data_IF_503379791716
#
_entry.id   IF_503379791716
#
_cell.length_a   1.000
_cell.length_b   1.000
_cell.length_c   1.000
_cell.angle_alpha   90.00
_cell.angle_beta   90.00
_cell.angle_gamma   90.00
#
_symmetry.space_group_name_H-M   'P 1'
#
loop_
_entity.id
_entity.type
_entity.pdbx_description
1 polymer ?
#
# COMPACT_ATOMS: atom_id res chain seq x y z
N UNK A 1 -3.63 -16.35 20.49
CA UNK A 1 -3.82 -15.79 19.08
C UNK A 1 -3.91 -17.31 18.45
N UNK A 2 -4.86 -18.34 18.31
CA UNK A 2 -5.31 -19.27 17.23
C UNK A 2 -4.42 -18.91 15.50
N UNK A 3 -4.99 -18.48 14.68
CA UNK A 3 -4.60 -18.02 13.42
C UNK A 3 -3.44 -17.72 13.64
N UNK A 4 -2.56 -17.03 14.45
CA UNK A 4 -1.44 -17.19 13.78
C UNK A 4 -0.32 -18.04 14.07
N UNK A 5 -0.76 -19.02 15.48
CA UNK A 5 0.10 -20.16 15.12
C UNK A 5 -0.16 -21.34 14.43
N UNK A 6 -1.69 -20.96 13.63
CA UNK A 6 -1.94 -21.92 12.75
C UNK A 6 -1.07 -21.55 11.21
N UNK A 7 -1.26 -20.09 11.19
CA UNK A 7 -0.05 -19.78 10.02
C UNK A 7 1.32 -20.21 9.91
N UNK A 8 1.65 -20.03 11.22
CA UNK A 8 3.34 -20.40 11.06
C UNK A 8 3.43 -22.01 11.03
N UNK A 9 2.85 -22.45 11.88
CA UNK A 9 2.41 -23.99 11.53
C UNK A 9 2.18 -24.55 9.80
N UNK A 10 1.44 -23.80 9.02
CA UNK A 10 1.26 -24.00 7.71
C UNK A 10 2.60 -23.62 6.93
N UNK A 11 3.44 -22.13 7.85
CA UNK A 11 4.92 -22.14 6.73
C UNK A 11 6.03 -23.22 6.83
N UNK A 12 5.40 -23.50 8.83
CA UNK A 12 6.95 -24.60 8.57
C UNK A 12 6.73 -26.05 7.85
N UNK A 13 5.52 -25.96 6.81
CA UNK A 13 5.52 -27.51 6.03
C UNK A 13 6.15 -27.02 4.90
N UNK A 14 6.21 -26.01 4.65
CA UNK A 14 6.65 -25.35 2.78
C UNK A 14 8.38 -24.88 3.27
N UNK A 15 8.64 -24.52 4.26
CA UNK A 15 10.22 -23.85 4.74
C UNK A 15 10.71 -24.03 6.01
N UNK A 16 11.73 -23.57 6.66
CA UNK A 16 12.55 -23.75 8.17
C UNK A 16 11.92 -21.95 8.13
N UNK A 17 11.01 -21.98 9.29
CA UNK A 17 10.76 -20.99 9.91
C UNK A 17 11.31 -20.67 11.49
N UNK A 18 11.78 -19.60 11.46
CA UNK A 18 12.69 -19.27 12.75
C UNK A 18 11.75 -18.10 13.37
N UNK A 19 11.41 -18.27 14.18
CA UNK A 19 11.03 -17.41 15.12
C UNK A 19 11.38 -16.28 15.75
N UNK A 20 11.41 -15.07 16.20
CA UNK A 20 12.18 -14.19 16.93
C UNK A 20 10.89 -13.21 18.01
N UNK A 21 11.05 -13.05 18.89
CA UNK A 21 10.57 -12.12 19.95
C UNK A 21 10.55 -10.88 19.40
N UNK A 22 9.55 -10.02 19.53
CA UNK A 22 9.65 -8.28 19.29
C UNK A 22 10.79 -7.60 20.04
N UNK A 23 11.48 -8.03 21.26
CA UNK A 23 11.99 -7.30 21.97
C UNK A 23 13.41 -7.72 21.00
N UNK A 24 13.43 -8.72 20.37
CA UNK A 24 14.82 -9.14 19.68
C UNK A 24 15.03 -8.29 17.96
N UNK A 25 13.80 -7.70 17.78
CA UNK A 25 13.66 -7.34 16.72
C UNK A 25 13.41 -5.28 16.85
N UNK A 26 13.27 -5.43 18.33
CA UNK A 26 13.55 -3.71 18.23
C UNK A 26 15.14 -3.99 18.52
N UNK A 27 15.75 -4.63 19.14
CA UNK A 27 17.36 -4.36 19.14
C UNK A 27 17.87 -4.50 17.77
N UNK A 28 17.92 -4.93 17.23
CA UNK A 28 18.05 -4.90 15.86
C UNK A 28 17.81 -3.95 14.95
N UNK A 29 16.61 -3.46 15.04
CA UNK A 29 16.24 -1.82 14.68
C UNK A 29 17.53 -0.99 15.31
N UNK A 30 17.52 -1.03 16.00
CA UNK A 30 18.42 0.16 16.72
C UNK A 30 19.46 -0.08 16.06
N UNK A 31 20.30 -1.31 16.27
CA UNK A 31 21.60 -1.49 15.60
C UNK A 31 21.31 -0.90 13.97
N UNK A 32 20.59 -1.27 13.51
CA UNK A 32 20.44 -0.91 12.15
C UNK A 32 19.69 0.64 11.92
N UNK A 33 19.66 1.28 12.35
CA UNK A 33 18.86 2.53 12.73
C UNK A 33 17.51 2.66 12.02
N UNK A 34 16.78 1.63 12.08
CA UNK A 34 15.62 1.11 11.45
C UNK A 34 14.96 2.03 12.65
N UNK A 35 14.38 3.29 11.82
CA UNK A 35 13.45 4.09 12.80
C UNK A 35 11.78 3.53 12.51
N UNK A 36 10.99 3.53 13.98
CA UNK A 36 10.07 3.35 14.23
C UNK A 36 8.56 4.13 14.55
N UNK A 37 7.94 4.23 13.81
CA UNK A 37 6.76 5.42 13.65
C UNK A 37 6.23 4.48 15.23
N UNK A 38 5.72 5.40 16.05
CA UNK A 38 4.22 5.17 16.71
C UNK A 38 3.09 5.36 16.42
N UNK A 39 3.06 5.77 15.16
CA UNK A 39 2.07 6.21 14.39
C UNK A 39 1.52 5.04 13.50
N UNK A 40 0.55 4.14 13.85
CA UNK A 40 0.04 2.72 12.74
C UNK A 40 -0.87 3.27 11.66
N UNK A 41 -1.02 4.24 11.67
CA UNK A 41 -2.08 4.59 10.72
C UNK A 41 -0.94 5.27 9.23
N UNK A 42 -0.07 5.68 9.94
CA UNK A 42 1.06 6.50 8.85
C UNK A 42 1.52 5.24 7.72
N UNK A 43 1.41 6.32 6.50
CA UNK A 43 1.55 5.36 5.20
C UNK A 43 3.19 5.60 5.01
N UNK A 44 3.70 4.93 5.88
CA UNK A 44 5.41 5.21 6.03
C UNK A 44 6.07 3.51 5.99
N UNK A 45 7.35 3.76 5.60
CA UNK A 45 8.35 2.55 5.83
C UNK A 45 8.29 2.24 7.46
N UNK A 46 8.51 3.42 7.78
CA UNK A 46 8.85 3.27 9.81
C UNK A 46 7.60 2.87 10.45
N UNK A 47 6.40 2.43 9.83
CA UNK A 47 4.99 1.76 10.51
C UNK A 47 4.43 0.73 9.81
N UNK A 48 5.30 0.23 8.46
CA UNK A 48 4.60 -0.95 7.78
C UNK A 48 6.17 -1.91 7.31
N UNK A 49 7.32 -1.36 7.20
CA UNK A 49 8.68 -2.12 6.36
C UNK A 49 9.11 -2.84 7.89
N UNK A 50 10.04 -1.45 8.46
CA UNK A 50 11.09 -1.50 8.76
C UNK A 50 11.21 -2.92 9.94
N UNK A 51 10.07 -3.35 10.73
CA UNK A 51 10.18 -4.68 11.28
C UNK A 51 10.57 -5.54 10.29
N UNK A 52 9.59 -5.60 9.25
CA UNK A 52 10.09 -6.91 8.27
C UNK A 52 11.74 -6.92 7.63
N UNK A 53 12.00 -5.34 7.48
CA UNK A 53 13.65 -5.68 7.17
C UNK A 53 14.03 -6.17 8.28
N UNK A 54 14.51 -5.73 9.08
CA UNK A 54 14.85 -5.62 10.72
C UNK A 54 15.06 -7.43 10.84
N UNK A 55 13.63 -8.45 11.00
CA UNK A 55 13.19 -9.46 10.44
C UNK A 55 14.33 -10.55 9.48
N UNK A 56 14.13 -10.51 8.53
CA UNK A 56 14.85 -10.51 7.58
C UNK A 56 16.03 -10.60 7.89
N UNK A 57 17.21 -9.34 8.50
CA UNK A 57 18.36 -8.81 8.71
C UNK A 57 19.07 -10.38 9.45
N UNK A 58 18.38 -10.90 10.45
CA UNK A 58 18.66 -11.73 11.42
C UNK A 58 19.05 -13.30 10.43
N UNK A 59 19.15 -13.28 9.34
CA UNK A 59 19.64 -14.46 8.47
C UNK A 59 21.10 -14.38 8.38
N UNK A 60 21.45 -12.94 8.46
CA UNK A 60 22.59 -12.39 8.18
C UNK A 60 23.45 -11.96 9.18
N UNK A 61 23.15 -11.10 10.60
CA UNK A 61 23.25 -10.66 11.27
C UNK A 61 23.04 -11.55 12.69
N UNK A 62 24.01 -11.87 13.75
CA UNK A 62 23.88 -13.00 14.61
C UNK A 62 24.45 -12.29 16.33
N UNK A 63 23.83 -11.98 17.18
CA UNK A 63 24.44 -11.39 18.42
C UNK A 63 25.38 -12.22 19.18
N UNK A 64 26.63 -12.57 19.19
CA UNK A 64 27.38 -13.43 19.61
C UNK A 64 28.03 -12.52 21.26
N UNK A 65 28.23 -13.39 22.01
CA UNK A 65 29.85 -13.27 22.77
C UNK A 65 30.87 -13.35 22.35
N UNK A 66 31.83 -11.62 22.63
CA UNK A 66 33.22 -11.79 22.43
C UNK A 66 34.09 -11.76 23.84
N UNK A 67 35.53 -12.20 23.69
CA UNK A 67 36.15 -11.92 24.50
C UNK A 67 37.08 -11.27 24.09
N UNK A 68 37.73 -10.39 24.26
CA UNK A 68 39.33 -9.61 23.65
C UNK A 68 39.97 -9.81 25.44
N UNK A 69 41.24 -9.39 25.08
CA UNK A 69 42.29 -9.44 26.03
C UNK A 69 42.34 -8.22 27.45
N UNK A 70 40.95 -7.38 27.10
CA UNK A 70 41.03 -6.28 28.04
C UNK A 70 39.21 -6.10 27.91
N UNK A 71 38.62 -6.51 27.29
CA UNK A 71 37.27 -6.47 26.88
C UNK A 71 36.56 -8.09 27.06
N UNK A 72 35.31 -7.75 27.30
CA UNK A 72 34.18 -8.99 27.07
C UNK A 72 33.01 -8.69 27.00
N UNK A 73 32.03 -8.78 25.99
CA UNK A 73 30.26 -8.39 26.11
C UNK A 73 29.75 -9.32 25.17
N UNK A 74 29.27 -8.50 24.04
CA UNK A 74 28.57 -9.09 23.33
C UNK A 74 28.43 -8.20 22.23
N UNK A 75 28.08 -8.55 20.75
CA UNK A 75 28.62 -7.64 19.00
C UNK A 75 28.07 -8.13 18.30
N UNK A 76 26.98 -7.53 17.07
CA UNK A 76 26.50 -7.73 16.47
C UNK A 76 27.58 -8.54 15.52
N UNK A 77 27.73 -9.76 14.84
CA UNK A 77 28.89 -10.32 13.89
C UNK A 77 27.90 -10.74 12.38
N UNK A 78 28.60 -10.57 11.20
CA UNK A 78 27.98 -9.94 10.52
C UNK A 78 27.63 -9.04 9.61
N UNK A 79 27.44 -8.72 7.96
CA UNK A 79 27.58 -7.75 7.63
C UNK A 79 26.15 -7.48 6.70
N UNK A 80 25.18 -6.32 6.74
CA UNK A 80 24.18 -5.58 5.82
C UNK A 80 24.17 -4.73 5.84
N UNK A 81 23.77 -4.28 4.22
CA UNK A 81 23.92 -2.97 4.24
C UNK A 81 22.34 -2.53 3.75
N UNK A 82 21.68 -1.64 3.97
CA UNK A 82 20.43 -1.52 4.55
C UNK A 82 20.29 -0.14 3.48
N UNK A 83 19.42 -0.08 2.01
CA UNK A 83 19.93 0.75 1.13
C UNK A 83 18.24 1.26 1.08
N UNK A 84 18.00 2.54 0.25
CA UNK A 84 16.43 2.89 -0.22
C UNK A 84 16.03 2.20 -1.31
N UNK A 85 14.71 2.15 -0.62
CA UNK A 85 14.02 1.05 -1.49
C UNK A 85 12.66 2.21 -1.83
N UNK A 86 12.16 1.79 -2.94
CA UNK A 86 10.71 2.36 -3.32
C UNK A 86 9.50 2.34 -2.49
N UNK A 87 8.86 2.82 -1.41
CA UNK A 87 7.41 2.49 -1.05
C UNK A 87 6.61 3.46 -1.43
N UNK A 88 5.61 2.38 -1.72
CA UNK A 88 4.11 2.53 -2.24
C UNK A 88 3.05 1.90 -1.63
N UNK A 89 2.19 2.57 -1.87
CA UNK A 89 0.84 2.01 -0.80
C UNK A 89 0.04 1.77 -2.24
N UNK A 90 -0.41 0.54 -2.07
CA UNK A 90 -1.36 0.14 -3.23
C UNK A 90 -2.81 -0.16 -2.91
N UNK A 91 -4.03 0.50 -3.19
CA UNK A 91 -4.92 0.31 -2.82
C UNK A 91 -6.06 0.33 -4.02
N UNK A 92 -7.61 0.12 -3.36
CA UNK A 92 -8.38 -0.29 -4.69
C UNK A 92 -8.98 1.19 -4.49
N UNK A 93 -9.71 1.91 -5.89
CA UNK A 93 -10.45 2.62 -6.38
C UNK A 93 -11.74 2.55 -5.11
N UNK A 94 -11.77 3.58 -4.65
CA UNK A 94 -13.34 3.04 -3.80
C UNK A 94 -14.40 3.84 -4.64
N UNK A 95 -15.13 2.84 -5.40
CA UNK A 95 -15.99 3.23 -6.58
C UNK A 95 -16.93 1.84 -5.99
N UNK A 96 -18.38 2.82 -6.00
CA UNK A 96 -19.33 1.96 -6.08
C UNK A 96 -19.48 1.41 -7.28
N UNK A 97 -20.05 -0.03 -6.96
CA UNK A 97 -20.54 -0.67 -7.44
C UNK A 97 -22.17 -0.57 -8.24
N UNK A 98 -22.79 -1.04 -9.07
CA UNK A 98 -23.68 -1.21 -9.20
C UNK A 98 -24.66 -1.62 -7.95
N UNK A 99 -25.37 -1.49 -7.62
CA UNK A 99 -26.55 -1.79 -6.31
C UNK A 99 -27.57 -2.63 -6.97
N UNK A 100 -28.03 -3.67 -6.91
CA UNK A 100 -29.03 -4.19 -7.83
C UNK A 100 -30.60 -3.56 -7.10
N UNK A 101 -30.46 -3.36 -6.04
CA UNK A 101 -31.73 -2.68 -5.03
C UNK A 101 -32.28 -0.75 -5.75
N UNK A 102 -31.03 -0.38 -6.23
CA UNK A 102 -30.74 1.09 -7.06
C UNK A 102 -31.53 0.70 -8.32
N UNK A 103 -31.92 -0.33 -8.47
CA UNK A 103 -32.40 -0.95 -9.90
C UNK A 103 -33.99 -0.68 -10.39
N UNK A 104 -34.93 -0.02 -9.37
CA UNK A 104 -36.39 0.36 -9.30
C UNK A 104 -36.26 1.09 -10.83
N UNK A 105 -36.74 1.20 -11.61
CA UNK A 105 -37.13 1.81 -13.11
C UNK A 105 -37.11 3.41 -12.21
N UNK A 106 -36.44 4.17 -12.74
CA UNK A 106 -37.24 5.88 -12.85
C UNK A 106 -38.89 5.79 -13.62
N UNK A 107 -39.26 6.59 -13.41
CA UNK A 107 -40.74 7.00 -14.49
C UNK A 107 -39.71 6.83 -16.01
N UNK A 108 -40.30 6.22 -16.93
CA UNK A 108 -39.84 6.28 -18.17
C UNK A 108 -38.83 4.84 -18.18
N UNK A 109 -38.65 3.84 -17.13
CA UNK A 109 -37.91 2.59 -17.48
C UNK A 109 -36.78 2.39 -17.59
N UNK A 110 -35.36 3.69 -17.57
CA UNK A 110 -34.44 3.97 -17.48
C UNK A 110 -33.88 3.42 -15.73
N UNK A 111 -32.79 2.66 -15.63
CA UNK A 111 -32.51 2.93 -14.42
C UNK A 111 -31.23 4.21 -14.12
N UNK A 112 -31.12 4.52 -12.74
CA UNK A 112 -30.11 5.43 -12.41
C UNK A 112 -29.04 5.36 -12.64
N UNK A 113 -28.37 6.27 -13.43
CA UNK A 113 -26.86 6.12 -13.54
C UNK A 113 -25.78 5.78 -12.35
N UNK A 114 -26.11 5.52 -11.43
CA UNK A 114 -25.60 5.19 -10.12
C UNK A 114 -24.43 4.59 -10.09
N UNK A 115 -23.47 4.72 -9.60
CA UNK A 115 -22.21 3.36 -9.48
C UNK A 115 -22.19 2.72 -10.86
N UNK A 116 -20.93 1.61 -11.05
CA UNK A 116 -19.98 1.28 -12.01
C UNK A 116 -18.76 2.06 -12.36
N UNK A 117 -18.26 1.07 -13.40
CA UNK A 117 -16.97 2.05 -13.30
C UNK A 117 -16.67 2.40 -15.18
N UNK A 118 -17.54 2.54 -15.81
CA UNK A 118 -18.06 3.24 -17.49
C UNK A 118 -18.16 4.50 -17.03
N UNK A 119 -17.45 5.23 -17.50
CA UNK A 119 -18.32 7.05 -17.92
C UNK A 119 -18.99 7.45 -19.14
N UNK A 120 -19.64 8.37 -19.13
CA UNK A 120 -20.22 8.99 -20.37
C UNK A 120 -19.31 8.93 -21.69
N UNK A 121 -17.72 9.35 -21.49
CA UNK A 121 -17.00 9.99 -22.08
C UNK A 121 -15.81 8.67 -22.72
N UNK A 122 -15.93 7.02 -22.54
CA UNK A 122 -15.05 6.96 -22.95
C UNK A 122 -14.00 6.28 -22.17
N UNK A 123 -13.76 7.03 -20.85
CA UNK A 123 -13.13 6.77 -19.49
C UNK A 123 -13.55 5.70 -18.73
N UNK A 124 -12.73 5.56 -17.69
CA UNK A 124 -13.15 4.12 -16.75
C UNK A 124 -12.91 4.90 -15.46
N UNK A 125 -13.31 4.75 -14.33
CA UNK A 125 -13.14 5.41 -13.03
C UNK A 125 -11.97 4.13 -12.32
N UNK A 126 -10.84 5.05 -12.13
CA UNK A 126 -9.53 4.47 -12.07
C UNK A 126 -8.29 4.42 -13.38
N UNK A 127 -9.27 5.12 -14.13
CA UNK A 127 -8.15 5.42 -14.98
C UNK A 127 -7.10 6.15 -14.57
N UNK A 128 -5.78 6.27 -15.24
CA UNK A 128 -4.86 7.48 -14.83
C UNK A 128 -4.86 8.64 -15.85
N UNK A 129 -4.99 9.76 -15.46
CA UNK A 129 -4.94 10.53 -16.90
C UNK A 129 -4.36 11.80 -15.97
N UNK A 130 -3.47 12.60 -17.25
CA UNK A 130 -3.33 13.55 -17.21
C UNK A 130 -4.07 14.73 -17.39
N UNK A 131 -4.21 16.01 -16.76
CA UNK A 131 -4.94 17.46 -16.51
C UNK A 131 -4.71 18.71 -15.85
N UNK A 132 -5.14 19.79 -16.22
CA UNK A 132 -4.74 20.83 -16.00
C UNK A 132 -4.52 21.14 -14.60
N UNK A 133 -5.08 20.04 -13.74
CA UNK A 133 -5.16 20.20 -12.02
C UNK A 133 -4.07 18.96 -11.74
N UNK A 134 -3.55 18.45 -12.54
CA UNK A 134 -2.55 17.49 -12.47
C UNK A 134 -2.73 16.00 -12.59
N UNK A 135 -1.99 15.60 -12.53
CA UNK A 135 -1.81 13.59 -12.86
C UNK A 135 -3.04 13.36 -11.62
N UNK A 136 -4.00 12.66 -11.89
CA UNK A 136 -4.75 11.46 -11.35
C UNK A 136 -5.88 10.74 -11.78
N UNK A 137 -6.56 10.24 -10.90
CA UNK A 137 -7.66 8.92 -11.25
C UNK A 137 -8.67 9.42 -11.71
N UNK A 138 -9.49 9.28 -12.52
CA UNK A 138 -11.03 9.42 -13.06
C UNK A 138 -11.32 8.65 -11.91
N UNK A 139 -12.52 9.50 -11.24
CA UNK A 139 -13.28 9.04 -9.89
C UNK A 139 -14.88 9.05 -10.36
N UNK A 140 -15.10 10.02 -11.38
CA UNK A 140 -16.44 9.87 -11.85
C UNK A 140 -17.01 11.10 -13.27
N UNK A 141 -18.42 11.04 -13.51
CA UNK A 141 -18.59 12.07 -14.86
C UNK A 141 -19.78 12.42 -14.15
N UNK A 142 -19.71 13.92 -15.03
CA UNK A 142 -20.97 14.83 -15.40
C UNK A 142 -21.19 14.87 -16.84
N UNK A 143 -22.19 15.28 -16.90
CA UNK A 143 -22.74 15.17 -18.10
C UNK A 143 -21.51 15.53 -19.32
N UNK A 144 -20.39 16.88 -18.96
CA UNK A 144 -19.62 17.39 -19.94
C UNK A 144 -18.41 17.57 -19.43
N UNK A 145 -18.19 16.84 -18.09
CA UNK A 145 -16.63 16.87 -17.35
C UNK A 145 -16.38 15.45 -16.62
N UNK A 146 -15.25 15.30 -16.63
CA UNK A 146 -14.68 14.06 -15.60
C UNK A 146 -14.50 14.55 -14.36
N UNK A 147 -14.59 14.08 -13.46
CA UNK A 147 -13.81 14.18 -11.83
C UNK A 147 -12.31 12.99 -11.93
N UNK A 148 -11.19 14.29 -11.36
CA UNK A 148 -10.60 13.35 -10.80
C UNK A 148 -10.07 13.69 -9.70
N UNK A 149 -9.51 12.84 -9.30
CA UNK A 149 -9.57 12.86 -8.27
C UNK A 149 -7.48 12.13 -7.83
N UNK A 150 -7.07 12.68 -6.46
CA UNK A 150 -5.65 12.58 -6.46
C UNK A 150 -5.82 10.64 -5.94
N UNK A 151 -4.13 10.28 -5.49
CA UNK A 151 -4.09 8.70 -4.64
C UNK A 151 -4.89 8.38 -3.19
N UNK A 152 -5.55 9.74 -2.89
CA UNK A 152 -5.92 9.62 -1.55
C UNK A 152 -7.65 9.91 -2.12
N UNK A 153 -7.87 9.72 -3.44
CA UNK A 153 -9.31 9.79 -3.46
C UNK A 153 -9.97 11.22 -3.37
N UNK A 154 -8.97 12.64 -2.88
CA UNK A 154 -9.57 14.23 -2.75
C UNK A 154 -9.60 14.47 -4.36
N UNK A 155 -10.67 14.98 -4.61
CA UNK A 155 -11.27 15.52 -5.83
C UNK A 155 -10.20 16.54 -6.03
N UNK A 156 -9.19 16.40 -6.95
CA UNK A 156 -8.18 18.10 -7.85
C UNK A 156 -9.21 18.59 -8.36
N UNK A 157 -10.22 17.98 -9.19
CA UNK A 157 -11.12 19.18 -9.88
C UNK A 157 -12.33 18.50 -10.85
N UNK A 158 -13.53 19.18 -11.63
CA UNK A 158 -14.34 18.38 -12.62
C UNK A 158 -13.47 19.24 -13.95
N UNK A 159 -13.37 18.46 -14.81
CA UNK A 159 -12.14 18.56 -16.06
C UNK A 159 -12.80 18.48 -17.46
N UNK A 160 -13.11 19.57 -18.37
CA UNK A 160 -13.47 19.13 -19.53
C UNK A 160 -12.46 17.88 -20.23
N UNK A 161 -13.59 16.96 -20.86
CA UNK A 161 -13.09 15.73 -21.19
C UNK A 161 -11.68 16.40 -22.50
N UNK A 162 -11.99 17.33 -23.57
CA UNK A 162 -11.33 17.77 -24.05
C UNK A 162 -9.50 17.97 -23.72
N UNK A 163 -9.94 18.19 -22.52
CA UNK A 163 -8.80 18.13 -21.52
C UNK A 163 -7.83 17.70 -20.79
N UNK A 164 -8.26 16.45 -20.89
CA UNK A 164 -7.64 15.09 -20.51
C UNK A 164 -6.89 14.23 -21.62
N UNK A 165 -5.91 13.56 -20.50
CA UNK A 165 -5.52 12.74 -21.65
C UNK A 165 -5.09 11.68 -20.58
N UNK A 166 -5.63 10.42 -21.83
CA UNK A 166 -5.39 9.31 -20.83
C UNK A 166 -3.97 8.53 -20.73
N UNK A 167 -3.53 8.54 -19.26
CA UNK A 167 -2.30 8.01 -19.17
C UNK A 167 -2.60 6.13 -19.60
N UNK A 168 -3.06 5.88 -18.65
CA UNK A 168 -3.31 4.18 -18.50
C UNK A 168 -4.52 3.55 -17.86
N UNK A 169 -5.20 2.85 -18.48
CA UNK A 169 -6.56 1.99 -18.16
C UNK A 169 -6.73 1.92 -16.90
N UNK A 170 -7.64 1.27 -16.53
CA UNK A 170 -7.78 1.09 -15.11
C UNK A 170 -7.68 -0.28 -14.72
N UNK A 171 -6.18 -0.65 -14.13
CA UNK A 171 -5.92 -1.92 -13.67
C UNK A 171 -7.07 -2.42 -11.91
N UNK A 172 -8.06 -1.83 -11.56
CA UNK A 172 -8.54 -1.61 -10.52
C UNK A 172 -7.50 -1.33 -9.36
N UNK A 173 -5.90 -0.61 -9.47
CA UNK A 173 -5.37 -0.62 -8.25
C UNK A 173 -4.93 1.50 -8.66
N UNK A 174 -5.06 1.73 -7.07
CA UNK A 174 -4.46 3.26 -7.19
C UNK A 174 -2.89 2.85 -6.51
N UNK A 175 -1.89 3.20 -6.98
CA UNK A 175 -0.66 3.46 -6.37
C UNK A 175 0.01 4.64 -6.00
N UNK A 176 -0.11 4.98 -4.68
CA UNK A 176 0.44 6.30 -4.25
C UNK A 176 2.07 6.03 -3.74
N UNK A 177 2.93 6.93 -4.43
CA UNK A 177 4.37 6.76 -4.15
C UNK A 177 4.87 8.03 -3.36
#
# INVERSE_FOLDING_TARGET
>A
MVGQKWAIEQLSQLATVHTRFGWQTSNLRKHLRLEKSKNKAEQSPESHANDGIALACFQFLDYWPFHASNSHGYDWKGSVKVTNAPFAVIKRPPISRRQLHLMVFSKGGKRRKYGGSTTRHGFRKGDLVSSPKGIGYVSGDTEKQLSVSDTSWKRLGQIAVSKIQLIRRSNGLIVSR
#
